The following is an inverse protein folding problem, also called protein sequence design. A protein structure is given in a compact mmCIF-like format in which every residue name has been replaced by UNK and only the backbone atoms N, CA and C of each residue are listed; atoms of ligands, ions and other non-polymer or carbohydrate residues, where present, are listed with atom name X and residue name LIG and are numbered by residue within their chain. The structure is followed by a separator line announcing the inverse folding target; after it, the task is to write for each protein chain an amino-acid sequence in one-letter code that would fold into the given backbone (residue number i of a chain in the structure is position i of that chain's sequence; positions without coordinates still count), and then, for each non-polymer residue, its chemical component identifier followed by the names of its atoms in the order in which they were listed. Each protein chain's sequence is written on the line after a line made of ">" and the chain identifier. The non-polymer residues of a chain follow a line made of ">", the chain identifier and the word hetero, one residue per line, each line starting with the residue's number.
data_IF_937068024262
#
_entry.id   IF_937068024262
#
_cell.length_a   1.000
_cell.length_b   1.000
_cell.length_c   1.000
_cell.angle_alpha   90.00
_cell.angle_beta   90.00
_cell.angle_gamma   90.00
#
_symmetry.space_group_name_H-M   'P 1'
#
loop_
_entity.id
_entity.type
_entity.pdbx_description
1 polymer ?
#
# COMPACT_ATOMS: atom_id res chain seq x y z
N UNK A 1 -17.86 -5.82 -1.67
CA UNK A 1 -16.31 -6.14 -2.15
C UNK A 1 -15.77 -4.59 -2.73
N UNK A 2 -14.52 -4.18 -2.35
CA UNK A 2 -14.39 -3.21 -2.07
C UNK A 2 -13.22 -2.93 -3.77
N UNK A 3 -13.39 -1.87 -4.49
CA UNK A 3 -12.57 -1.99 -5.52
C UNK A 3 -11.50 -1.42 -5.51
N UNK A 4 -10.65 -1.24 -6.47
CA UNK A 4 -9.47 0.14 -6.82
C UNK A 4 -9.62 1.35 -6.35
N UNK A 5 -11.18 2.32 -7.07
CA UNK A 5 -11.72 3.58 -6.27
C UNK A 5 -11.74 3.71 -5.34
N UNK A 6 -12.83 2.85 -4.67
CA UNK A 6 -12.72 2.63 -2.85
C UNK A 6 -10.86 2.87 -2.11
N UNK A 7 -10.51 2.33 -2.54
CA UNK A 7 -9.14 1.95 -2.03
C UNK A 7 -8.40 3.17 -2.14
N UNK A 8 -8.71 3.77 -2.88
CA UNK A 8 -7.54 5.02 -3.93
C UNK A 8 -8.46 6.06 -3.07
N UNK A 9 -9.97 6.05 -2.65
CA UNK A 9 -10.55 7.52 -1.69
C UNK A 9 -10.12 6.95 -0.17
N UNK A 10 -9.83 6.21 -0.15
CA UNK A 10 -9.65 6.01 1.59
C UNK A 10 -8.44 6.66 1.52
N UNK A 11 -7.57 6.05 1.02
CA UNK A 11 -6.08 6.17 1.18
C UNK A 11 -5.68 7.56 0.97
N UNK A 12 -6.56 8.50 -0.04
CA UNK A 12 -6.15 9.46 0.00
C UNK A 12 -6.60 10.77 0.79
N UNK A 13 -7.64 10.49 1.41
CA UNK A 13 -8.31 10.97 2.49
C UNK A 13 -7.47 10.83 3.44
N UNK A 14 -6.81 9.75 4.14
CA UNK A 14 -5.75 9.29 5.16
C UNK A 14 -4.50 10.17 4.46
N UNK A 15 -4.15 10.19 3.64
CA UNK A 15 -2.43 10.70 3.18
C UNK A 15 -2.18 11.73 4.20
N UNK A 16 -2.03 12.86 5.11
CA UNK A 16 -1.67 13.31 5.66
C UNK A 16 -1.09 12.89 6.53
N UNK A 17 -2.22 12.17 7.45
CA UNK A 17 -2.16 11.36 8.68
C UNK A 17 -1.10 10.08 8.21
N UNK A 18 -0.88 9.81 7.13
CA UNK A 18 0.19 8.85 7.17
C UNK A 18 1.40 9.45 6.84
N UNK A 19 1.49 10.48 6.74
CA UNK A 19 2.92 11.20 6.28
C UNK A 19 3.32 11.36 7.79
N UNK A 20 2.12 12.07 8.85
CA UNK A 20 2.84 12.88 9.77
C UNK A 20 3.06 11.67 10.70
N UNK A 21 2.02 10.51 11.09
CA UNK A 21 2.14 9.26 11.63
C UNK A 21 3.22 8.65 11.18
N UNK A 22 3.06 7.97 10.00
CA UNK A 22 4.24 6.85 9.80
C UNK A 22 5.19 7.33 8.60
N UNK A 23 5.45 8.39 8.81
CA UNK A 23 6.46 9.26 7.53
C UNK A 23 6.74 8.66 6.26
N UNK A 24 5.44 8.24 5.82
CA UNK A 24 4.76 7.93 4.71
C UNK A 24 4.74 9.24 3.60
N UNK A 25 5.86 9.02 2.56
CA UNK A 25 6.13 9.75 1.35
C UNK A 25 5.05 9.83 0.00
N UNK A 26 4.89 8.33 -0.31
CA UNK A 26 3.93 7.90 -0.86
C UNK A 26 3.42 6.60 -0.97
N UNK A 27 2.35 6.23 -1.55
CA UNK A 27 1.82 5.17 -1.88
C UNK A 27 1.17 4.87 -2.54
N UNK A 28 0.96 3.59 -2.93
CA UNK A 28 -0.13 3.17 -4.37
C UNK A 28 -0.06 1.55 -4.05
N UNK A 29 -1.10 1.68 -5.43
CA UNK A 29 -1.39 0.41 -4.85
C UNK A 29 -1.63 -0.71 -6.28
N UNK A 30 -0.67 -1.70 -6.20
CA UNK A 30 -0.47 -2.65 -7.15
C UNK A 30 -1.32 -4.51 -6.86
N UNK A 31 -1.00 -5.06 -7.78
CA UNK A 31 -1.25 -6.49 -7.76
C UNK A 31 -3.21 -6.70 -8.47
N UNK A 32 -4.14 -7.75 -7.57
CA UNK A 32 -5.03 -7.72 -8.14
C UNK A 32 -5.97 -6.97 -8.21
N UNK A 33 -6.05 -6.19 -7.20
CA UNK A 33 -6.94 -4.83 -7.25
C UNK A 33 -7.00 -4.02 -8.61
N UNK A 34 -5.82 -4.12 -9.38
CA UNK A 34 -5.04 -3.12 -10.21
C UNK A 34 -6.33 -3.35 -11.48
N UNK A 35 -4.95 -4.54 -11.35
CA UNK A 35 -6.02 -5.36 -12.73
C UNK A 35 -7.30 -6.04 -12.62
N UNK A 36 -7.95 -5.82 -12.06
CA UNK A 36 -9.70 -5.72 -11.72
C UNK A 36 -9.85 -7.86 -11.29
N UNK A 37 -8.70 -8.09 -11.14
CA UNK A 37 -8.84 -9.90 -10.59
C UNK A 37 -8.79 -9.85 -9.81
N UNK A 38 -8.92 -8.88 -8.50
CA UNK A 38 -9.21 -9.14 -7.14
C UNK A 38 -10.42 -9.89 -6.66
N UNK A 39 -10.14 -11.25 -5.77
CA UNK A 39 -11.76 -12.48 -5.24
C UNK A 39 -11.84 -11.56 -3.60
N UNK A 40 -12.85 -12.29 -3.34
CA UNK A 40 -13.31 -11.78 -1.62
C UNK A 40 -12.29 -12.09 -0.98
N UNK A 41 -11.21 -12.32 -1.30
CA UNK A 41 -10.46 -13.35 0.31
C UNK A 41 -8.90 -12.22 -0.69
N UNK A 42 -8.71 -11.86 -1.36
CA UNK A 42 -7.75 -11.16 -2.39
C UNK A 42 -7.82 -9.87 -1.42
N UNK A 43 -6.12 -10.13 -1.06
CA UNK A 43 -4.97 -8.73 -0.12
C UNK A 43 -5.40 -7.58 -1.16
N UNK A 44 -4.99 -6.55 -0.31
CA UNK A 44 -4.62 -5.36 -1.09
C UNK A 44 -3.35 -5.07 -1.00
N UNK A 45 -2.23 -4.79 -2.16
CA UNK A 45 -1.02 -5.07 -2.11
C UNK A 45 -0.75 -3.22 -2.55
N UNK A 46 -0.12 -3.02 -1.12
CA UNK A 46 0.41 -1.95 -1.06
C UNK A 46 2.24 -1.21 -1.55
N UNK A 47 2.26 -0.68 -2.34
CA UNK A 47 3.70 0.07 -1.80
C UNK A 47 3.43 1.54 -1.16
N UNK A 48 4.55 1.11 -0.01
CA UNK A 48 5.03 2.37 0.92
C UNK A 48 6.59 2.95 0.15
N UNK A 49 6.88 4.61 -0.01
CA UNK A 49 7.96 5.16 0.00
C UNK A 49 7.84 5.44 1.52
N UNK A 50 8.98 5.89 2.40
CA UNK A 50 9.11 6.61 3.52
C UNK A 50 9.92 7.61 3.49
N UNK A 51 9.72 8.92 4.23
CA UNK A 51 10.58 9.85 3.97
C UNK A 51 12.32 9.93 4.66
N UNK A 52 12.18 8.43 5.56
CA UNK A 52 13.14 8.01 6.22
C UNK A 52 12.80 7.07 6.50
N UNK A 53 14.22 5.83 6.80
CA UNK A 53 14.58 4.66 7.11
C UNK A 53 13.44 4.58 8.66
N UNK A 54 12.20 3.33 8.17
CA UNK A 54 11.59 3.30 9.61
C UNK A 54 12.20 1.83 10.08
N UNK A 55 11.76 1.49 11.43
CA UNK A 55 12.16 0.69 12.19
C UNK A 55 11.16 -0.71 11.45
N UNK A 56 11.14 -2.29 12.04
CA UNK A 56 10.19 -3.17 11.55
C UNK A 56 9.27 -3.19 12.05
N UNK A 57 9.03 -2.60 13.74
CA UNK A 57 8.37 -2.46 14.62
C UNK A 57 6.84 -1.41 13.98
N UNK A 58 7.32 -0.16 13.26
CA UNK A 58 7.29 1.14 12.56
C UNK A 58 6.06 0.39 11.21
N UNK A 59 7.02 -0.34 10.54
CA UNK A 59 6.32 -1.09 9.79
C UNK A 59 5.60 -1.94 9.36
N UNK A 60 5.48 -2.80 10.37
CA UNK A 60 4.00 -3.55 10.94
C UNK A 60 2.86 -2.14 11.93
N UNK A 61 3.61 -2.18 11.92
CA UNK A 61 1.87 -0.79 12.98
C UNK A 61 1.40 -0.39 11.63
N UNK A 62 2.04 0.07 10.50
CA UNK A 62 1.48 1.09 9.42
C UNK A 62 0.84 -0.13 8.81
N UNK A 63 1.45 -1.17 8.57
CA UNK A 63 0.42 -2.32 8.05
C UNK A 63 -1.13 -3.19 8.45
N UNK A 64 -0.88 -3.02 9.95
CA UNK A 64 -2.11 -3.16 10.77
C UNK A 64 -2.88 -1.70 10.61
N UNK A 65 -2.39 -0.91 10.88
CA UNK A 65 -3.33 0.88 10.50
C UNK A 65 -4.08 0.59 9.16
N UNK A 66 -3.47 0.15 7.89
CA UNK A 66 -3.93 0.29 7.25
C UNK A 66 -5.22 -0.81 6.71
N UNK A 67 -4.80 -2.54 7.02
CA UNK A 67 -5.72 -3.19 7.48
C UNK A 67 -6.73 -3.14 7.99
N UNK A 68 -6.89 -2.05 9.09
CA UNK A 68 -7.89 -1.76 9.79
C UNK A 68 -8.72 -0.79 9.16
N UNK A 69 -7.81 0.33 8.35
CA UNK A 69 -8.22 1.63 7.63
C UNK A 69 -9.28 0.81 6.67
N UNK A 70 -8.64 -0.02 5.96
CA UNK A 70 -9.44 -0.35 4.70
C UNK A 70 -10.00 -1.89 4.79
N UNK A 71 -10.34 -2.18 6.18
CA UNK A 71 -11.35 -3.86 6.49
C UNK A 71 -11.35 -4.52 5.47
N UNK A 72 -9.76 -5.12 4.94
CA UNK A 72 -9.18 -5.78 4.23
C UNK A 72 -8.10 -6.35 4.79
N UNK A 73 -7.56 -7.12 4.21
CA UNK A 73 -5.79 -7.45 4.86
C UNK A 73 -5.08 -6.48 3.83
N UNK A 74 -4.03 -6.44 4.27
CA UNK A 74 -3.08 -5.36 3.54
C UNK A 74 -1.83 -5.94 3.42
N UNK A 75 -1.03 -6.27 2.21
CA UNK A 75 0.22 -6.77 1.85
C UNK A 75 0.99 -5.89 1.99
N UNK A 76 1.85 -4.83 2.67
CA UNK A 76 2.65 -3.33 2.89
C UNK A 76 4.55 -4.39 1.99
N UNK A 77 4.58 -3.19 0.86
CA UNK A 77 5.70 -3.50 0.42
C UNK A 77 6.54 -2.79 0.43
N UNK A 78 7.81 -2.45 0.79
CA UNK A 78 8.36 -0.81 0.89
C UNK A 78 8.95 -1.22 -0.36
N UNK A 79 9.39 0.25 -1.52
CA UNK A 79 9.83 0.19 -2.20
C UNK A 79 11.50 -0.02 -2.60
N UNK A 80 11.92 0.83 -0.85
CA UNK A 80 13.46 -0.18 -0.93
C UNK A 80 13.95 -1.67 -0.87
N UNK A 81 12.93 -2.43 -0.59
CA UNK A 81 12.93 -3.76 -0.73
C UNK A 81 12.59 -4.68 -1.75
N UNK A 82 12.21 -3.77 -3.28
CA UNK A 82 11.81 -4.39 -4.20
C UNK A 82 13.30 -4.73 -4.81
N UNK A 83 13.00 -6.19 -5.13
CA UNK A 83 14.28 -6.66 -6.07
C UNK A 83 13.91 -6.45 -7.55
N UNK A 84 15.04 -6.26 -8.49
CA UNK A 84 15.29 -5.66 -9.89
C UNK A 84 14.62 -6.39 -10.38
N UNK A 85 14.26 -7.88 -10.91
CA UNK A 85 12.67 -7.86 -11.65
C UNK A 85 11.29 -7.85 -11.57
N UNK A 86 11.37 -8.24 -9.89
CA UNK A 86 9.84 -8.19 -9.27
C UNK A 86 9.59 -6.59 -9.04
N UNK A 87 10.65 -6.08 -8.92
CA UNK A 87 10.20 -4.24 -8.44
C UNK A 87 9.87 -3.63 -10.02
N UNK A 88 10.50 -4.46 -11.35
CA UNK A 88 10.15 -3.21 -12.29
C UNK A 88 8.38 -3.68 -12.31
N UNK A 89 8.23 -5.02 -12.30
CA UNK A 89 6.59 -5.63 -12.96
C UNK A 89 5.67 -4.50 -11.76
N UNK A 90 6.20 -3.98 -10.62
CA UNK A 90 5.45 -3.47 -9.61
C UNK A 90 5.51 -2.16 -10.01
N UNK A 91 6.36 -1.90 -9.81
CA UNK A 91 6.45 0.10 -10.54
C UNK A 91 5.76 0.42 -12.00
N UNK A 92 5.57 -1.02 -13.08
CA UNK A 92 4.96 -0.59 -13.91
C UNK A 92 3.70 -0.68 -14.11
N UNK A 93 3.38 -1.73 -12.75
CA UNK A 93 1.75 -1.30 -12.32
C UNK A 93 1.32 -0.68 -11.50
N UNK A 94 1.76 -0.25 -10.51
CA UNK A 94 1.38 0.23 -9.35
C UNK A 94 0.67 1.34 -9.87
N UNK A 95 -0.65 2.02 -9.22
CA UNK A 95 -1.78 3.29 -8.94
C UNK A 95 -1.05 4.04 -8.11
N UNK A 96 -0.45 5.11 -8.35
CA UNK A 96 0.36 6.01 -6.93
C UNK A 96 -1.41 7.16 -6.62
N UNK A 97 -1.10 6.82 -5.57
CA UNK A 97 -2.25 7.70 -4.71
C UNK A 97 -1.88 9.35 -4.23
#
# INVERSE_FOLDING_TARGET
>A
MQDIKDIKRILLRHKTELRKRFKVKTIGVFGSYVRGEQKRQSDVDLLVEFEEPVGLFEFMDLEMYLTDLLGVKVDLVSKKALKPHIGERILKEVIMV
#
